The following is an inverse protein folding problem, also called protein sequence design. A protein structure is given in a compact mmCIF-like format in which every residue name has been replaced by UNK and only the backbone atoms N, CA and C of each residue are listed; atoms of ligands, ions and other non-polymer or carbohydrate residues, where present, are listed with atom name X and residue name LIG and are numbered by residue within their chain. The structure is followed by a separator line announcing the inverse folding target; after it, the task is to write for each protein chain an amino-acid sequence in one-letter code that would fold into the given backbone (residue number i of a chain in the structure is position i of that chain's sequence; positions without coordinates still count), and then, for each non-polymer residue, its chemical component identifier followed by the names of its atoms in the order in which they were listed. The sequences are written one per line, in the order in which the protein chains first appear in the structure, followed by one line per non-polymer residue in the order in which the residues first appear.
data_IF_087498337825
#
_entry.id   IF_087498337825
#
_cell.length_a   1.000
_cell.length_b   1.000
_cell.length_c   1.000
_cell.angle_alpha   90.00
_cell.angle_beta   90.00
_cell.angle_gamma   90.00
#
_symmetry.space_group_name_H-M   'P 1'
#
loop_
_entity.id
_entity.type
_entity.pdbx_description
1 polymer ?
#
# COMPACT_ATOMS: atom_id res chain seq x y z
N UNK A 1 4.21 6.41 10.15
CA UNK A 1 4.76 5.60 8.78
C UNK A 1 5.95 4.68 9.42
N UNK A 2 7.23 5.15 9.93
CA UNK A 2 7.58 4.26 10.32
C UNK A 2 7.48 2.87 10.25
N UNK A 3 7.05 2.81 11.72
CA UNK A 3 6.24 1.24 12.08
C UNK A 3 5.67 0.62 11.32
N UNK A 4 4.99 1.15 10.39
CA UNK A 4 4.29 0.48 9.04
C UNK A 4 4.87 0.09 7.90
N UNK A 5 6.54 0.64 7.92
CA UNK A 5 7.28 0.25 6.88
C UNK A 5 7.96 -0.65 7.76
N UNK A 6 8.83 -0.65 9.27
CA UNK A 6 9.04 -1.64 9.97
C UNK A 6 8.71 -3.10 10.08
N UNK A 7 7.66 -2.99 10.20
CA UNK A 7 6.51 -4.27 10.62
C UNK A 7 6.33 -4.99 9.13
N UNK A 8 6.47 -4.11 8.07
CA UNK A 8 6.26 -4.31 7.06
C UNK A 8 7.66 -5.28 6.42
N UNK A 9 8.74 -5.02 6.96
CA UNK A 9 9.60 -5.34 5.92
C UNK A 9 10.29 -6.34 6.91
N UNK A 10 9.96 -6.17 8.22
CA UNK A 10 10.46 -7.61 9.42
C UNK A 10 10.00 -8.93 8.49
N UNK A 11 8.98 -9.14 8.09
CA UNK A 11 8.79 -10.68 7.24
C UNK A 11 9.51 -10.79 5.87
N UNK A 12 9.86 -9.75 5.00
CA UNK A 12 10.63 -9.98 4.35
C UNK A 12 12.22 -10.26 4.31
N UNK A 13 12.44 -9.25 5.39
CA UNK A 13 14.03 -9.46 5.78
C UNK A 13 14.16 -11.38 6.42
N UNK A 14 13.39 -11.29 7.23
CA UNK A 14 13.27 -12.85 7.73
C UNK A 14 13.36 -13.98 7.32
N UNK A 15 12.07 -13.94 6.09
CA UNK A 15 12.05 -15.09 4.71
C UNK A 15 13.34 -15.12 4.09
N UNK A 16 13.58 -13.55 3.37
CA UNK A 16 14.86 -13.97 2.52
C UNK A 16 16.05 -13.80 3.24
N UNK A 17 16.46 -13.84 4.52
CA UNK A 17 17.30 -14.26 5.80
C UNK A 17 17.58 -15.46 5.66
N UNK A 18 16.36 -16.14 6.02
CA UNK A 18 16.24 -17.70 6.10
C UNK A 18 16.38 -18.28 4.40
N UNK A 19 15.78 -17.94 3.57
CA UNK A 19 16.32 -18.40 2.36
C UNK A 19 17.60 -18.48 1.52
N UNK A 20 18.24 -17.07 2.04
CA UNK A 20 19.41 -16.65 1.51
C UNK A 20 20.58 -17.94 2.34
N UNK A 21 20.04 -17.47 3.93
CA UNK A 21 21.13 -18.81 4.06
C UNK A 21 20.97 -19.96 4.10
N UNK A 22 19.97 -20.42 3.57
CA UNK A 22 19.69 -22.18 3.48
C UNK A 22 19.71 -22.28 2.28
N UNK A 23 20.19 -21.35 1.24
CA UNK A 23 20.49 -21.67 -0.18
C UNK A 23 22.60 -21.68 -0.11
N UNK A 24 22.59 -21.30 0.97
CA UNK A 24 24.16 -21.18 0.94
C UNK A 24 24.50 -22.36 2.10
N UNK A 25 23.80 -22.75 2.23
CA UNK A 25 24.19 -23.91 3.63
C UNK A 25 24.85 -23.28 4.98
N UNK A 26 24.44 -21.99 4.87
CA UNK A 26 24.61 -21.79 6.16
C UNK A 26 24.04 -21.89 7.62
N UNK A 27 23.98 -23.14 8.16
CA UNK A 27 23.62 -23.89 9.19
C UNK A 27 24.56 -23.86 10.79
N UNK A 28 23.98 -22.67 11.36
CA UNK A 28 24.52 -22.83 12.71
C UNK A 28 24.54 -24.31 13.62
N UNK A 29 24.30 -24.96 13.06
CA UNK A 29 23.87 -26.60 13.79
C UNK A 29 21.67 -26.48 13.79
N UNK A 30 21.43 -25.72 13.41
CA UNK A 30 19.81 -25.20 13.08
C UNK A 30 19.61 -26.10 12.06
N UNK A 31 18.57 -27.17 11.62
CA UNK A 31 17.90 -28.07 10.74
C UNK A 31 16.82 -27.11 9.82
N UNK A 32 16.71 -25.73 10.64
CA UNK A 32 15.71 -25.30 9.80
C UNK A 32 16.27 -24.48 8.28
N UNK A 33 17.51 -24.10 8.58
CA UNK A 33 18.36 -23.17 7.87
C UNK A 33 19.31 -24.59 6.98
N UNK A 34 19.09 -25.97 6.75
CA UNK A 34 19.65 -26.82 5.97
C UNK A 34 18.96 -26.82 4.97
N UNK A 35 20.08 -26.96 3.75
CA UNK A 35 19.32 -26.88 2.40
C UNK A 35 18.49 -28.23 2.21
N UNK A 36 18.74 -29.21 2.73
CA UNK A 36 17.54 -30.12 3.12
C UNK A 36 16.03 -29.92 3.81
N UNK A 37 16.03 -29.21 4.48
CA UNK A 37 14.86 -29.08 5.03
C UNK A 37 14.32 -27.79 4.03
N UNK A 38 15.03 -26.82 3.55
CA UNK A 38 14.59 -25.76 2.45
C UNK A 38 13.33 -26.83 1.11
N UNK A 39 14.46 -28.08 0.81
CA UNK A 39 13.73 -28.30 -0.33
C UNK A 39 12.98 -29.41 0.12
N UNK A 40 12.62 -30.09 0.92
CA UNK A 40 11.99 -30.38 1.77
C UNK A 40 10.30 -29.57 1.79
N UNK A 41 10.31 -28.40 2.41
CA UNK A 41 9.51 -27.32 2.58
C UNK A 41 8.79 -27.11 0.83
N UNK A 42 9.90 -26.73 0.03
CA UNK A 42 9.60 -26.75 -1.11
C UNK A 42 8.60 -27.44 -1.58
N UNK A 43 8.72 -28.78 -1.17
CA UNK A 43 8.04 -29.82 -1.83
C UNK A 43 7.08 -30.33 -1.63
N UNK A 44 6.61 -29.92 -0.21
CA UNK A 44 5.50 -30.16 0.37
C UNK A 44 4.75 -28.89 -0.11
N UNK A 45 4.98 -27.34 -0.54
CA UNK A 45 4.61 -26.50 -0.74
C UNK A 45 4.09 -26.95 -2.12
N UNK A 46 5.10 -26.94 -3.54
CA UNK A 46 4.33 -27.49 -4.66
C UNK A 46 3.91 -28.26 -4.71
N UNK A 47 3.43 -29.83 -3.94
CA UNK A 47 2.63 -30.31 -3.86
C UNK A 47 1.18 -30.20 -3.54
N UNK A 48 1.43 -29.39 -2.56
CA UNK A 48 0.26 -28.18 -2.03
C UNK A 48 -0.58 -27.53 -3.32
N UNK A 49 0.23 -26.76 -3.96
CA UNK A 49 0.15 -25.79 -5.02
C UNK A 49 -0.64 -26.43 -6.40
N UNK A 50 0.24 -27.28 -6.34
CA UNK A 50 0.31 -27.87 -8.20
C UNK A 50 1.04 -27.94 -8.58
N UNK A 51 2.26 -27.10 -8.38
CA UNK A 51 3.27 -26.35 -8.93
C UNK A 51 4.57 -27.00 -8.73
N UNK A 52 5.61 -26.81 -9.68
CA UNK A 52 6.98 -27.05 -9.43
C UNK A 52 7.78 -26.48 -8.41
N UNK A 53 8.08 -27.26 -7.63
CA UNK A 53 8.99 -26.94 -6.31
C UNK A 53 10.16 -25.68 -6.50
N UNK A 54 10.74 -25.40 -7.60
CA UNK A 54 11.76 -24.49 -7.94
C UNK A 54 10.87 -23.10 -8.71
N UNK A 55 9.51 -24.00 -8.98
CA UNK A 55 9.07 -22.43 -9.07
C UNK A 55 8.34 -21.21 -8.24
N UNK A 56 8.34 -21.83 -6.75
CA UNK A 56 7.79 -21.06 -6.23
C UNK A 56 9.02 -20.34 -5.58
N UNK A 57 10.03 -20.14 -5.39
CA UNK A 57 11.10 -19.11 -5.02
C UNK A 57 10.77 -17.65 -6.13
N UNK A 58 10.74 -18.01 -7.16
CA UNK A 58 10.99 -16.55 -8.61
C UNK A 58 9.61 -16.13 -8.08
N UNK A 59 8.49 -16.73 -7.68
CA UNK A 59 7.08 -15.96 -7.79
C UNK A 59 6.86 -15.35 -6.48
N UNK A 60 7.68 -16.02 -5.47
CA UNK A 60 7.59 -14.86 -4.12
C UNK A 60 8.59 -14.11 -4.36
N UNK A 61 9.58 -13.94 -5.29
CA UNK A 61 10.24 -13.09 -5.47
C UNK A 61 9.66 -12.04 -6.60
N UNK A 62 8.74 -12.37 -7.33
CA UNK A 62 7.77 -11.29 -7.99
C UNK A 62 6.61 -10.78 -6.84
N UNK A 63 6.02 -11.41 -6.11
CA UNK A 63 5.20 -10.61 -5.39
C UNK A 63 5.99 -10.01 -3.99
N UNK A 64 6.99 -10.29 -3.86
CA UNK A 64 7.80 -8.75 -2.92
C UNK A 64 8.19 -7.59 -3.59
N UNK A 65 8.48 -7.88 -4.86
CA UNK A 65 8.42 -6.18 -5.83
C UNK A 65 7.35 -6.00 -6.25
N UNK A 66 5.96 -6.73 -6.11
CA UNK A 66 5.02 -5.82 -6.80
C UNK A 66 4.20 -5.50 -5.09
N UNK A 67 4.44 -5.92 -3.87
CA UNK A 67 3.92 -5.12 -2.79
C UNK A 67 4.94 -4.12 -2.75
N UNK A 68 6.45 -3.88 -2.54
CA UNK A 68 7.12 -2.96 -2.77
C UNK A 68 6.95 -1.82 -3.32
N UNK A 69 6.25 -2.02 -4.52
CA UNK A 69 5.82 -1.14 -5.53
C UNK A 69 4.56 -0.76 -5.27
N UNK A 70 3.25 -1.17 -4.74
CA UNK A 70 2.38 -0.73 -3.55
C UNK A 70 2.67 -0.18 -2.07
N UNK A 71 3.54 -0.83 -1.78
CA UNK A 71 3.95 0.21 -0.72
C UNK A 71 4.36 1.53 -0.91
N UNK A 72 5.17 1.53 -1.57
CA UNK A 72 6.12 2.84 -2.39
C UNK A 72 5.08 3.65 -2.99
N UNK A 73 3.72 3.18 -3.88
CA UNK A 73 2.88 4.23 -4.40
C UNK A 73 1.95 4.57 -3.31
N UNK A 74 1.24 3.77 -2.25
CA UNK A 74 0.71 4.25 -1.30
C UNK A 74 1.74 5.59 -0.21
N UNK A 75 2.59 5.30 -0.22
CA UNK A 75 3.55 6.32 0.19
C UNK A 75 3.58 7.82 0.00
N UNK A 76 3.84 7.78 -1.65
CA UNK A 76 3.69 8.51 -2.32
C UNK A 76 2.48 9.86 -3.05
N UNK A 77 1.27 8.48 -2.54
CA UNK A 77 0.05 9.22 -2.57
C UNK A 77 -0.16 9.67 -1.07
N UNK A 78 0.45 9.30 -0.08
CA UNK A 78 0.13 9.43 1.06
C UNK A 78 0.75 10.84 1.46
N UNK A 79 2.30 11.20 0.71
CA UNK A 79 2.71 12.17 0.84
C UNK A 79 2.01 13.74 -0.09
N UNK A 80 1.44 13.08 -0.92
CA UNK A 80 0.84 14.21 -2.12
C UNK A 80 -0.22 13.86 -1.92
N UNK A 81 -1.33 13.48 -0.69
CA UNK A 81 -2.17 13.52 -0.95
C UNK A 81 -3.43 14.86 -1.17
N UNK A 82 -3.04 16.11 -0.78
CA UNK A 82 -3.60 17.36 -1.58
C UNK A 82 -3.89 17.83 -2.86
N UNK A 83 -2.27 17.41 -3.41
CA UNK A 83 -2.03 17.48 -4.75
C UNK A 83 -2.73 16.51 -5.37
N UNK A 84 -2.81 15.20 -5.10
CA UNK A 84 -3.66 14.06 -6.06
C UNK A 84 -4.69 14.03 -5.64
N UNK A 85 -5.63 14.65 -4.47
CA UNK A 85 -6.87 15.13 -4.76
C UNK A 85 -7.38 16.47 -4.92
N UNK A 86 -6.39 17.30 -5.16
CA UNK A 86 -6.67 18.39 -5.85
C UNK A 86 -6.81 17.97 -8.03
N UNK A 87 -5.67 16.86 -7.81
CA UNK A 87 -5.62 16.55 -9.74
C UNK A 87 -6.91 16.12 -9.69
N UNK A 88 -7.35 14.48 -8.55
CA UNK A 88 -8.45 13.77 -8.78
C UNK A 88 -10.11 14.39 -8.92
N UNK A 89 -9.96 16.05 -8.35
CA UNK A 89 -11.20 16.93 -8.13
C UNK A 89 -10.79 17.55 -9.18
N UNK A 90 -10.00 18.19 -10.31
CA UNK A 90 -9.78 18.57 -11.29
C UNK A 90 -9.86 17.57 -12.52
N UNK A 91 -9.71 16.14 -12.65
CA UNK A 91 -10.07 14.98 -13.18
C UNK A 91 -11.45 14.80 -13.02
N UNK A 92 -11.71 14.19 -12.42
CA UNK A 92 -13.17 13.56 -11.87
C UNK A 92 -14.19 15.09 -12.22
N UNK A 93 -14.03 16.30 -12.55
CA UNK A 93 -14.42 17.14 -13.16
C UNK A 93 -15.92 17.62 -12.45
N UNK A 94 -16.02 17.77 -11.13
CA UNK A 94 -17.19 18.01 -10.10
C UNK A 94 -17.76 18.86 -11.21
N UNK A 95 -18.76 18.15 -11.82
CA UNK A 95 -20.58 18.78 -12.77
C UNK A 95 -21.41 19.16 -11.74
N UNK A 96 -21.09 20.42 -11.20
CA UNK A 96 -22.12 20.52 -10.18
C UNK A 96 -21.90 22.40 -9.56
N UNK A 97 -20.90 23.43 -10.57
CA UNK A 97 -21.32 24.74 -10.64
C UNK A 97 -22.85 24.75 -11.48
N UNK A 98 -23.95 25.50 -10.62
CA UNK A 98 -24.01 27.04 -10.61
C UNK A 98 -24.84 26.77 -9.31
N UNK A 99 -24.50 27.33 -8.03
CA UNK A 99 -25.26 28.36 -6.97
C UNK A 99 -24.81 29.23 -7.80
N UNK A 100 -26.20 30.21 -8.66
CA UNK A 100 -26.10 31.57 -8.96
C UNK A 100 -26.36 31.80 -7.72
N UNK A 101 -25.49 32.82 -6.49
CA UNK A 101 -25.42 33.98 -6.04
C UNK A 101 -26.53 35.19 -6.27
N UNK A 102 -27.61 34.89 -6.36
CA UNK A 102 -28.82 35.78 -6.58
C UNK A 102 -28.73 36.58 -5.87
N UNK A 103 -27.83 38.03 -6.15
CA UNK A 103 -27.57 39.36 -5.17
C UNK A 103 -29.01 39.49 -5.07
N UNK A 104 -29.71 39.27 -4.15
CA UNK A 104 -30.81 40.17 -3.45
C UNK A 104 -30.51 41.04 -2.51
N UNK A 105 -30.22 42.42 -2.62
CA UNK A 105 -29.84 43.41 -1.85
C UNK A 105 -30.84 43.07 -1.08
N UNK A 106 -30.28 43.23 0.38
CA UNK A 106 -31.02 43.36 1.70
C UNK A 106 -30.68 45.11 2.19
N UNK A 107 -31.93 45.74 1.55
CA UNK A 107 -32.01 47.19 1.99
C UNK A 107 -31.91 47.09 3.39
N UNK A 108 -31.47 48.07 4.44
CA UNK A 108 -31.40 48.62 5.40
C UNK A 108 -32.21 49.76 4.92
N UNK A 109 -33.73 49.64 4.47
CA UNK A 109 -34.49 51.20 5.04
C UNK A 109 -35.62 50.85 6.21
N UNK A 110 -34.46 51.54 7.31
CA UNK A 110 -35.01 51.96 8.34
C UNK A 110 -36.82 53.33 8.02
N UNK A 111 -37.44 52.23 8.79
CA UNK A 111 -38.47 53.33 9.32
C UNK A 111 -39.39 52.44 9.60
N UNK A 112 -39.74 51.86 11.18
CA UNK A 112 -40.68 51.67 11.87
C UNK A 112 -40.49 52.73 13.01
N UNK A 113 -41.31 53.82 13.04
CA UNK A 113 -41.54 54.43 14.19
C UNK A 113 -41.84 56.25 13.95
N UNK A 114 -42.97 55.97 13.62
CA UNK A 114 -43.99 57.90 14.03
C UNK A 114 -45.59 57.78 13.56
N UNK A 115 -45.64 57.10 14.49
CA UNK A 115 -47.54 58.19 14.87
C UNK A 115 -48.38 58.05 14.41
N UNK A 116 -49.45 57.37 15.13
CA UNK A 116 -51.21 57.79 14.90
C UNK A 116 -51.29 59.40 14.80
#
# INVERSE_FOLDING_TARGET
MKVFLVLWIMPIILLGSWYGLSYYDINFGYRILTRELHDLVFTIYGNLLGIEPESIPPLVVKAVIFDTFLVVGFIVIKRRRKQIWAALCQFFHWTGGHTTSDQTEVQPQSDFSRTS
#
